data_IF_840959657187
#
_entry.id   IF_840959657187
#
_cell.length_a   1.000
_cell.length_b   1.000
_cell.length_c   1.000
_cell.angle_alpha   90.00
_cell.angle_beta   90.00
_cell.angle_gamma   90.00
#
_symmetry.space_group_name_H-M   'P 1'
#
loop_
_entity.id
_entity.type
_entity.pdbx_description
1 polymer ?
#
# COMPACT_ATOMS: atom_id res chain seq x y z
N UNK A 1 -6.46 -24.10 -9.99
CA UNK A 1 -6.11 -22.98 -8.62
C UNK A 1 -6.72 -22.10 -8.05
N UNK A 2 -7.04 -22.41 -6.66
CA UNK A 2 -7.89 -21.94 -5.89
C UNK A 2 -7.16 -20.43 -4.86
N UNK A 3 -6.07 -20.15 -5.17
CA UNK A 3 -5.46 -18.68 -4.71
C UNK A 3 -6.28 -17.33 -5.69
N UNK A 4 -5.66 -17.08 -6.89
CA UNK A 4 -6.03 -15.94 -7.16
C UNK A 4 -7.14 -15.22 -7.68
N UNK A 5 -8.32 -16.16 -8.30
CA UNK A 5 -9.45 -15.98 -8.00
C UNK A 5 -9.86 -15.07 -6.22
N UNK A 6 -9.56 -15.32 -5.46
CA UNK A 6 -9.34 -14.69 -4.41
C UNK A 6 -9.15 -13.45 -3.93
N UNK A 7 -7.94 -13.51 -4.66
CA UNK A 7 -7.04 -11.89 -4.61
C UNK A 7 -8.28 -11.22 -5.45
N UNK A 8 -8.37 -11.56 -7.10
CA UNK A 8 -9.15 -10.76 -7.88
C UNK A 8 -10.20 -9.80 -7.10
N UNK A 9 -11.26 -10.94 -6.36
CA UNK A 9 -12.07 -10.71 -5.74
C UNK A 9 -11.81 -9.89 -4.88
N UNK A 10 -10.98 -9.70 -3.81
CA UNK A 10 -10.77 -9.10 -2.69
C UNK A 10 -10.39 -7.53 -3.23
N UNK A 11 -9.59 -7.05 -4.46
CA UNK A 11 -9.16 -5.93 -5.21
C UNK A 11 -10.60 -5.66 -5.35
N UNK A 12 -11.44 -5.98 -6.32
CA UNK A 12 -12.83 -5.75 -7.29
C UNK A 12 -13.57 -5.17 -5.72
N UNK A 13 -13.61 -5.92 -4.37
CA UNK A 13 -14.54 -5.39 -3.41
C UNK A 13 -13.70 -4.18 -2.45
N UNK A 14 -12.03 -3.99 -2.37
CA UNK A 14 -11.88 -2.93 -1.97
C UNK A 14 -11.99 -1.69 -2.58
N UNK A 15 -11.80 -1.73 -4.15
CA UNK A 15 -11.89 -1.02 -4.88
C UNK A 15 -13.62 -0.20 -5.13
N UNK A 16 -14.29 -1.12 -4.96
CA UNK A 16 -15.74 -0.55 -4.85
C UNK A 16 -16.16 0.10 -3.34
N UNK A 17 -15.70 -0.15 -1.90
CA UNK A 17 -15.88 -0.12 -1.03
C UNK A 17 -15.11 1.13 -0.50
N UNK A 18 -13.67 1.28 -0.66
CA UNK A 18 -12.60 2.37 -0.33
C UNK A 18 -12.83 3.26 -0.95
N UNK A 19 -12.53 3.22 -2.49
CA UNK A 19 -12.35 4.34 -3.48
C UNK A 19 -13.96 4.01 -3.93
N UNK A 20 -14.58 3.74 -3.99
CA UNK A 20 -16.50 4.14 -4.33
C UNK A 20 -16.61 3.57 -5.48
N UNK A 21 -15.63 2.89 -6.29
CA UNK A 21 -15.41 2.46 -7.55
C UNK A 21 -15.02 3.24 -8.59
N UNK A 22 -14.08 4.99 -7.90
CA UNK A 22 -13.05 5.08 -8.48
C UNK A 22 -11.71 5.28 -8.19
N UNK A 23 -11.16 4.97 -9.45
CA UNK A 23 -9.56 5.00 -9.58
C UNK A 23 -8.92 5.62 -10.45
N UNK A 24 -8.12 6.53 -10.06
CA UNK A 24 -7.27 7.10 -11.37
C UNK A 24 -6.34 6.78 -11.92
N UNK A 25 -5.90 6.39 -13.35
CA UNK A 25 -4.68 6.04 -13.66
C UNK A 25 -3.46 6.14 -13.95
N UNK A 26 -3.68 7.62 -12.68
CA UNK A 26 -2.22 8.29 -12.27
C UNK A 26 -1.88 7.63 -11.00
N UNK A 27 -2.28 6.86 -10.07
CA UNK A 27 -2.45 6.46 -8.94
C UNK A 27 -2.29 5.33 -9.14
N UNK A 28 -2.64 4.12 -9.93
CA UNK A 28 -2.28 2.64 -10.06
C UNK A 28 -2.11 2.22 -9.14
N UNK A 29 0.15 2.43 -9.33
CA UNK A 29 0.61 1.53 -8.00
C UNK A 29 0.59 2.42 -6.87
N UNK A 30 0.10 3.09 -6.24
CA UNK A 30 -0.26 3.74 -5.23
C UNK A 30 -1.44 2.77 -4.76
N UNK A 31 -2.37 2.71 -5.69
CA UNK A 31 -4.23 1.78 -4.91
C UNK A 31 -3.30 0.39 -4.55
N UNK A 32 -2.42 -0.06 -5.61
CA UNK A 32 -1.82 -1.75 -5.41
C UNK A 32 -1.02 -1.51 -4.55
N UNK A 33 0.16 -0.71 -3.94
CA UNK A 33 0.77 -0.58 -2.38
C UNK A 33 -0.05 -0.83 -1.74
N UNK A 34 -1.37 -0.32 -1.75
CA UNK A 34 -2.09 -0.07 -0.41
C UNK A 34 -3.04 -1.44 -0.26
N UNK A 35 -3.50 -1.94 -0.93
CA UNK A 35 -3.93 -3.31 -1.23
C UNK A 35 -3.12 -4.23 -0.83
N UNK A 36 -2.01 -4.36 -1.42
CA UNK A 36 -1.14 -5.24 -1.07
C UNK A 36 -1.01 -5.15 0.90
N UNK A 37 -0.37 -4.05 1.21
CA UNK A 37 -0.36 -3.46 2.71
C UNK A 37 -1.34 -3.89 3.46
N UNK A 38 -3.00 -3.80 3.05
CA UNK A 38 -4.27 -4.27 3.73
C UNK A 38 -4.29 -5.47 3.73
N UNK A 39 -3.46 -6.15 2.79
CA UNK A 39 -3.72 -7.67 2.48
C UNK A 39 -2.75 -8.67 3.31
N UNK A 40 -1.94 -7.92 3.27
CA UNK A 40 -0.80 -8.85 4.46
C UNK A 40 -1.19 -8.54 5.81
N UNK A 41 -1.61 -7.03 5.78
CA UNK A 41 -1.48 -6.91 7.20
C UNK A 41 -2.55 -7.88 8.07
N UNK A 42 -3.61 -8.34 7.06
CA UNK A 42 -5.08 -9.25 7.85
C UNK A 42 -4.43 -10.20 8.37
N UNK A 43 -3.38 -11.32 7.71
CA UNK A 43 -2.93 -12.02 8.43
C UNK A 43 -1.90 -12.55 9.49
N UNK A 44 -0.90 -11.03 9.39
CA UNK A 44 -0.02 -10.87 10.11
C UNK A 44 -0.26 -10.97 11.44
N UNK A 45 0.60 -12.02 12.15
CA UNK A 45 0.59 -12.29 13.30
C UNK A 45 1.35 -11.25 14.30
N UNK A 46 2.20 -10.18 13.66
CA UNK A 46 3.06 -8.99 14.21
C UNK A 46 2.28 -7.94 13.95
N UNK A 47 0.85 -7.59 13.61
CA UNK A 47 0.47 -6.60 14.23
C UNK A 47 1.06 -4.99 14.11
N UNK A 48 1.24 -5.69 15.48
CA UNK A 48 2.18 -4.68 16.63
C UNK A 48 3.53 -4.03 16.25
N UNK A 49 3.92 -4.73 15.35
CA UNK A 49 5.09 -4.48 15.02
C UNK A 49 5.18 -2.97 14.02
N UNK A 50 3.85 -2.86 13.04
CA UNK A 50 4.34 -1.35 12.57
C UNK A 50 4.65 -0.25 13.29
N UNK A 51 4.91 -0.48 14.58
CA UNK A 51 4.92 1.03 15.01
C UNK A 51 6.69 0.87 15.13
N UNK A 52 7.32 -0.36 15.02
CA UNK A 52 8.70 -0.75 15.56
C UNK A 52 9.12 -0.48 14.12
N UNK A 53 8.60 -1.14 13.13
CA UNK A 53 8.90 -1.22 11.61
C UNK A 53 8.60 0.12 10.98
N UNK A 54 8.13 1.52 11.93
CA UNK A 54 8.13 2.75 11.05
C UNK A 54 9.36 3.56 11.93
N UNK A 55 9.57 2.79 13.06
CA UNK A 55 10.63 3.34 14.07
C UNK A 55 12.40 3.28 13.34
N UNK A 56 12.00 2.01 13.00
CA UNK A 56 13.01 1.04 12.02
C UNK A 56 13.33 2.48 10.70
N UNK A 57 12.46 1.93 10.22
CA UNK A 57 12.58 3.05 8.66
C UNK A 57 12.93 4.45 8.91
N UNK A 58 12.62 4.97 10.11
CA UNK A 58 13.16 6.38 10.64
C UNK A 58 14.35 6.70 11.10
N UNK A 59 14.82 5.34 11.61
CA UNK A 59 16.44 5.00 12.07
C UNK A 59 17.06 4.97 10.50
N UNK A 60 16.73 4.19 9.85
CA UNK A 60 17.43 3.64 8.22
C UNK A 60 17.59 4.71 7.71
N UNK A 61 16.16 5.63 7.20
CA UNK A 61 16.44 6.27 5.87
C UNK A 61 16.73 7.69 6.21
N UNK A 62 17.29 8.24 5.49
CA UNK A 62 18.10 9.55 5.71
C UNK A 62 16.78 10.69 6.04
N UNK A 63 17.04 12.00 6.34
CA UNK A 63 15.75 12.99 5.84
C UNK A 63 15.67 13.20 4.59
N UNK A 64 14.07 13.15 4.43
CA UNK A 64 14.34 13.45 3.44
C UNK A 64 13.08 14.52 3.04
N UNK A 65 13.37 15.51 2.87
CA UNK A 65 12.20 16.86 2.40
C UNK A 65 11.03 16.32 1.64
N UNK A 66 10.01 17.34 1.80
CA UNK A 66 8.53 17.45 1.58
C UNK A 66 8.68 17.41 -0.30
N UNK A 67 9.76 18.25 -0.82
CA UNK A 67 9.80 18.21 -2.40
C UNK A 67 10.49 16.73 -3.02
N UNK A 68 11.13 15.86 -1.84
CA UNK A 68 11.74 15.12 -2.10
C UNK A 68 10.69 13.66 -2.47
N UNK A 69 9.29 13.73 -1.64
CA UNK A 69 8.56 12.96 -1.59
C UNK A 69 7.38 13.61 -3.04
N UNK A 70 7.23 14.37 -3.15
CA UNK A 70 6.83 14.49 -4.42
C UNK A 70 7.47 14.75 -5.52
N UNK A 71 8.29 14.89 -5.67
CA UNK A 71 9.13 14.55 -7.23
C UNK A 71 9.39 13.06 -7.10
N UNK A 72 9.69 12.44 -6.45
CA UNK A 72 10.28 11.08 -6.74
C UNK A 72 8.89 10.41 -7.29
N UNK A 73 7.39 10.91 -7.06
CA UNK A 73 6.36 10.40 -8.17
C UNK A 73 6.64 10.21 -9.59
N UNK A 74 6.86 12.13 -10.26
CA UNK A 74 7.46 11.98 -11.43
C UNK A 74 8.74 11.36 -12.06
N UNK A 75 9.60 10.42 -11.34
CA UNK A 75 10.59 9.63 -11.92
C UNK A 75 10.39 8.56 -11.94
N UNK A 76 9.57 7.92 -12.66
CA UNK A 76 9.35 6.93 -12.58
C UNK A 76 9.31 6.56 -14.79
#
# INVERSE_FOLDING_TARGET
MAGVHRVASLVKRWILGTHHGSVQPEHLDAYLDEFVFRFNRRTSGSRGLLFYRLLQQAVVTGPVTYADVVHRAETV
#
